data_IF_265643806058
#
_entry.id   IF_265643806058
#
_cell.length_a   1.000
_cell.length_b   1.000
_cell.length_c   1.000
_cell.angle_alpha   90.00
_cell.angle_beta   90.00
_cell.angle_gamma   90.00
#
_symmetry.space_group_name_H-M   'P 1'
#
loop_
_entity.id
_entity.type
_entity.pdbx_description
1 polymer ?
#
# COMPACT_ATOMS: atom_id res chain seq x y z
N UNK A 1 -16.14 37.37 -34.16
CA UNK A 1 -15.44 36.69 -32.86
C UNK A 1 -16.03 35.78 -32.60
N UNK A 2 -15.74 34.30 -32.78
CA UNK A 2 -16.30 33.08 -32.67
C UNK A 2 -16.17 32.88 -31.24
N UNK A 3 -17.16 32.41 -30.32
CA UNK A 3 -17.39 32.23 -29.00
C UNK A 3 -16.97 30.85 -28.66
N UNK A 4 -16.40 30.46 -27.31
CA UNK A 4 -15.75 29.41 -26.88
C UNK A 4 -16.01 27.89 -27.27
N UNK A 5 -15.81 26.94 -27.84
CA UNK A 5 -16.71 25.54 -28.14
C UNK A 5 -16.84 25.30 -27.00
N UNK A 6 -18.64 24.30 -26.99
CA UNK A 6 -18.77 23.61 -25.39
C UNK A 6 -18.53 22.25 -25.48
N UNK A 7 -17.36 21.51 -25.30
CA UNK A 7 -17.05 20.48 -25.69
C UNK A 7 -15.79 20.00 -24.61
N UNK A 8 -14.90 20.17 -23.94
CA UNK A 8 -14.40 19.55 -22.92
C UNK A 8 -15.26 19.77 -21.81
N UNK A 9 -16.21 19.14 -22.14
CA UNK A 9 -16.68 18.69 -20.35
C UNK A 9 -15.57 17.57 -19.58
N UNK A 10 -14.91 18.29 -18.99
CA UNK A 10 -13.99 17.65 -18.12
C UNK A 10 -14.63 16.52 -17.41
N UNK A 11 -14.47 15.07 -17.24
CA UNK A 11 -15.52 14.21 -16.70
C UNK A 11 -15.28 14.53 -15.14
N UNK A 12 -16.82 15.18 -14.88
CA UNK A 12 -16.83 15.28 -13.21
C UNK A 12 -16.56 14.07 -12.29
N UNK A 13 -15.57 13.89 -12.00
CA UNK A 13 -15.36 12.61 -11.03
C UNK A 13 -15.96 12.99 -10.00
N UNK A 14 -16.82 12.10 -9.86
CA UNK A 14 -17.28 11.82 -8.29
C UNK A 14 -16.55 11.49 -7.19
N UNK A 15 -16.94 12.80 -6.17
CA UNK A 15 -15.83 12.52 -4.92
C UNK A 15 -16.05 11.08 -4.36
N UNK A 16 -16.98 10.53 -4.58
CA UNK A 16 -16.52 9.17 -4.35
C UNK A 16 -15.50 8.64 -4.94
N UNK A 17 -15.21 8.48 -6.27
CA UNK A 17 -14.60 8.04 -7.01
C UNK A 17 -13.17 8.32 -6.72
N UNK A 18 -12.78 9.72 -6.54
CA UNK A 18 -11.40 10.33 -6.07
C UNK A 18 -11.33 10.01 -4.38
N UNK A 19 -12.19 9.73 -3.71
CA UNK A 19 -11.70 9.00 -2.65
C UNK A 19 -11.65 7.41 -2.33
N UNK A 20 -12.44 6.76 -3.36
CA UNK A 20 -11.49 5.69 -3.56
C UNK A 20 -10.61 5.51 -4.01
N UNK A 21 -10.25 5.93 -4.70
CA UNK A 21 -8.44 6.14 -5.64
C UNK A 21 -7.41 6.01 -4.68
N UNK A 22 -8.15 7.92 -3.63
CA UNK A 22 -7.12 7.79 -2.51
C UNK A 22 -7.16 6.79 -1.37
N UNK A 23 -8.16 6.16 -0.89
CA UNK A 23 -8.14 4.94 -0.41
C UNK A 23 -7.18 3.89 -1.14
N UNK A 24 -7.51 3.06 -1.97
CA UNK A 24 -6.68 2.92 -2.87
C UNK A 24 -4.82 2.96 -3.00
N UNK A 25 -4.61 4.30 -2.90
CA UNK A 25 -3.55 4.57 -3.22
C UNK A 25 -3.19 4.78 -2.04
N UNK A 26 -3.50 4.55 -0.55
CA UNK A 26 -2.90 5.16 0.43
C UNK A 26 -2.74 3.09 0.79
N UNK A 27 -3.24 2.05 0.47
CA UNK A 27 -3.60 1.22 0.60
C UNK A 27 -2.39 0.39 -0.13
N UNK A 28 -2.11 1.13 -1.48
CA UNK A 28 -0.73 0.17 -2.12
C UNK A 28 0.29 0.49 -1.73
N UNK A 29 0.60 1.99 -1.27
CA UNK A 29 1.81 3.11 -0.26
C UNK A 29 1.60 2.24 0.46
N UNK A 30 1.07 1.68 1.29
CA UNK A 30 1.21 0.59 2.68
C UNK A 30 1.98 -0.62 2.30
N UNK A 31 1.35 -1.42 1.06
CA UNK A 31 1.86 -2.40 1.14
C UNK A 31 3.30 -2.62 0.14
N UNK A 32 3.57 -1.59 -0.58
CA UNK A 32 4.94 -1.24 -0.87
C UNK A 32 5.98 -1.03 0.49
N UNK A 33 5.32 -0.38 1.60
CA UNK A 33 6.43 -0.21 2.10
C UNK A 33 6.71 -1.43 3.26
N UNK A 34 5.30 -2.11 3.69
CA UNK A 34 5.66 -3.74 4.01
C UNK A 34 6.43 -4.76 3.14
N UNK A 35 6.06 -4.33 2.31
CA UNK A 35 7.24 -4.69 1.25
C UNK A 35 9.29 -4.44 1.34
N UNK A 36 9.11 -3.64 1.58
CA UNK A 36 10.50 -2.89 1.32
C UNK A 36 10.78 -3.12 2.72
N UNK A 37 10.02 -3.42 4.08
CA UNK A 37 10.49 -3.64 5.13
C UNK A 37 10.69 -4.88 5.35
N UNK A 38 9.97 -5.70 4.82
CA UNK A 38 10.52 -6.95 4.71
C UNK A 38 11.83 -7.38 4.08
N UNK A 39 12.23 -7.02 2.96
CA UNK A 39 13.20 -6.61 1.92
C UNK A 39 14.56 -6.70 2.74
N UNK A 40 14.26 -4.75 3.91
CA UNK A 40 15.51 -4.83 4.83
C UNK A 40 16.09 -6.02 5.79
N UNK A 41 14.59 -6.54 6.10
CA UNK A 41 14.72 -7.52 7.43
C UNK A 41 15.54 -8.60 6.63
N UNK A 42 14.90 -8.77 5.52
CA UNK A 42 15.85 -10.36 5.17
C UNK A 42 17.66 -10.03 5.03
N UNK A 43 17.56 -8.82 4.02
CA UNK A 43 18.94 -8.26 3.79
C UNK A 43 19.94 -8.27 4.89
N UNK A 44 19.17 -7.95 6.34
CA UNK A 44 20.16 -7.89 7.49
C UNK A 44 21.03 -8.90 7.93
N UNK A 45 22.26 -8.79 8.64
CA UNK A 45 22.67 -9.67 9.26
C UNK A 45 22.22 -10.54 10.19
N UNK A 46 20.80 -10.22 10.39
CA UNK A 46 20.71 -11.61 11.67
C UNK A 46 20.18 -13.08 11.50
N UNK A 47 20.15 -13.71 12.20
CA UNK A 47 19.85 -15.28 12.43
C UNK A 47 18.43 -15.38 11.51
N UNK A 48 17.98 -15.96 10.88
CA UNK A 48 17.05 -16.71 10.38
C UNK A 48 15.30 -16.90 11.13
N UNK A 49 16.35 -16.98 12.19
CA UNK A 49 14.85 -17.22 13.18
C UNK A 49 14.64 -15.50 14.10
N UNK A 50 15.54 -15.04 13.97
CA UNK A 50 15.75 -13.45 14.60
C UNK A 50 14.62 -12.55 13.54
N UNK A 51 15.09 -13.25 12.14
CA UNK A 51 14.09 -12.38 10.61
C UNK A 51 12.81 -12.85 11.05
N UNK A 52 12.49 -14.13 10.41
CA UNK A 52 11.20 -14.69 11.21
C UNK A 52 10.30 -14.20 12.21
N UNK A 53 11.15 -13.63 13.60
CA UNK A 53 10.78 -13.00 14.49
C UNK A 53 9.98 -11.57 14.22
N UNK A 54 11.00 -10.73 13.36
CA UNK A 54 11.13 -9.77 13.01
C UNK A 54 9.66 -9.44 11.86
N UNK A 55 9.92 -9.88 10.89
CA UNK A 55 8.93 -10.17 9.66
C UNK A 55 7.20 -10.42 10.70
N UNK A 56 7.66 -11.40 11.52
CA UNK A 56 6.25 -11.83 12.33
C UNK A 56 5.71 -10.61 13.11
N UNK A 57 6.31 -10.03 13.89
CA UNK A 57 5.68 -8.81 14.44
C UNK A 57 5.29 -7.71 13.64
N UNK A 58 6.18 -7.56 12.18
CA UNK A 58 5.93 -6.30 11.33
C UNK A 58 4.40 -6.47 10.40
N UNK A 59 4.00 -7.87 10.16
CA UNK A 59 2.88 -8.22 9.65
C UNK A 59 1.65 -8.23 10.50
N UNK A 60 2.41 -8.29 12.14
CA UNK A 60 1.02 -7.89 13.14
C UNK A 60 0.72 -6.65 13.33
N UNK A 61 1.41 -6.11 13.23
CA UNK A 61 1.35 -4.40 13.36
C UNK A 61 0.44 -4.13 12.70
N UNK A 62 0.50 -4.58 11.33
CA UNK A 62 -0.49 -4.36 10.21
C UNK A 62 -1.74 -5.35 9.99
N UNK A 63 -1.76 -5.85 11.19
CA UNK A 63 -2.92 -6.86 11.41
C UNK A 63 -3.34 -8.20 10.57
N UNK A 64 -1.90 -8.19 9.40
CA UNK A 64 -2.13 -9.50 8.96
C UNK A 64 -1.69 -10.64 9.82
N UNK A 65 -2.88 -12.16 10.48
CA UNK A 65 -2.07 -12.74 10.93
C UNK A 65 -1.34 -13.85 10.38
N UNK A 66 -0.37 -14.23 10.89
CA UNK A 66 0.49 -15.54 10.34
C UNK A 66 -0.33 -17.05 11.04
N UNK A 67 -0.80 -17.77 10.53
CA UNK A 67 -0.81 -18.75 10.92
C UNK A 67 0.53 -19.50 11.08
N UNK A 68 0.66 -19.71 12.38
CA UNK A 68 2.39 -20.58 12.56
C UNK A 68 2.15 -21.86 11.85
N UNK A 69 3.23 -21.95 10.90
CA UNK A 69 3.65 -23.81 10.56
C UNK A 69 3.66 -24.37 11.70
N UNK A 70 2.81 -25.46 11.71
CA UNK A 70 2.68 -26.57 12.36
C UNK A 70 3.86 -27.35 12.01
#
# INVERSE_FOLDING_TARGET
>A
MPGPEPGMLRPMVALDDVRKARVENAHIARLEELVENVRATLAGPASDRDKIGWITELLNVQGYRIDAPG
#
